data_IF_193739519480
#
_entry.id   IF_193739519480
#
_cell.length_a   1.000
_cell.length_b   1.000
_cell.length_c   1.000
_cell.angle_alpha   90.00
_cell.angle_beta   90.00
_cell.angle_gamma   90.00
#
_symmetry.space_group_name_H-M   'P 1'
#
loop_
_entity.id
_entity.type
_entity.pdbx_description
1 polymer ?
#
# COMPACT_ATOMS: atom_id res chain seq x y z
N UNK A 1 -5.89 -5.03 -32.15
CA UNK A 1 -7.46 -4.91 -31.08
C UNK A 1 -8.39 -5.13 -32.33
N UNK A 2 -8.36 -3.32 -32.78
CA UNK A 2 -9.72 -3.44 -33.46
C UNK A 2 -9.46 -4.22 -34.68
N UNK A 3 -8.32 -4.19 -35.41
CA UNK A 3 -8.54 -5.25 -36.37
C UNK A 3 -8.81 -6.37 -36.02
N UNK A 4 -8.82 -7.13 -35.24
CA UNK A 4 -9.45 -8.19 -34.54
C UNK A 4 -11.21 -8.07 -34.29
N UNK A 5 -11.76 -6.95 -34.28
CA UNK A 5 -12.77 -7.15 -33.98
C UNK A 5 -13.41 -6.61 -32.78
N UNK A 6 -12.26 -6.22 -31.58
CA UNK A 6 -12.72 -5.71 -30.15
C UNK A 6 -12.70 -4.34 -30.31
N UNK A 7 -14.04 -4.37 -29.63
CA UNK A 7 -14.71 -2.34 -29.42
C UNK A 7 -13.92 -1.83 -28.40
N UNK A 8 -13.24 -2.30 -27.32
CA UNK A 8 -12.51 -2.24 -26.30
C UNK A 8 -11.87 -2.94 -25.54
N UNK A 9 -10.82 -2.44 -24.57
CA UNK A 9 -9.73 -3.23 -24.35
C UNK A 9 -9.65 -2.47 -22.57
N UNK A 10 -9.79 -3.16 -21.51
CA UNK A 10 -9.37 -2.88 -20.30
C UNK A 10 -7.56 -3.02 -19.66
N UNK A 11 -7.39 -2.32 -19.58
CA UNK A 11 -6.34 -2.27 -18.53
C UNK A 11 -6.04 -3.01 -17.53
N UNK A 12 -4.97 -3.04 -16.81
CA UNK A 12 -4.33 -3.71 -15.65
C UNK A 12 -4.45 -2.33 -14.42
N UNK A 13 -4.01 -0.97 -15.16
CA UNK A 13 -3.96 -0.20 -14.63
C UNK A 13 -4.88 0.62 -14.01
N UNK A 14 -4.98 0.53 -12.31
CA UNK A 14 -6.20 1.81 -11.86
C UNK A 14 -6.47 2.92 -12.47
N UNK A 15 -7.80 3.25 -12.23
CA UNK A 15 -7.74 4.54 -12.77
C UNK A 15 -9.59 4.50 -13.02
N UNK A 16 -9.91 6.24 -13.21
CA UNK A 16 -11.14 6.15 -14.07
C UNK A 16 -10.98 6.98 -15.37
N UNK A 17 -12.13 6.53 -16.12
CA UNK A 17 -12.27 6.94 -17.06
C UNK A 17 -13.09 8.17 -17.56
N UNK A 18 -12.41 9.19 -18.61
CA UNK A 18 -13.28 10.46 -19.24
C UNK A 18 -13.64 9.88 -20.74
N UNK A 19 -14.58 11.35 -20.90
CA UNK A 19 -14.73 11.07 -22.64
C UNK A 19 -13.27 10.92 -23.60
N UNK A 20 -12.20 11.23 -22.95
CA UNK A 20 -11.16 11.50 -24.43
C UNK A 20 -10.49 9.94 -23.35
N UNK A 21 -10.86 8.72 -22.74
CA UNK A 21 -10.13 7.56 -22.27
C UNK A 21 -10.73 6.72 -23.89
N UNK A 22 -9.61 6.33 -24.28
CA UNK A 22 -9.85 5.26 -25.25
C UNK A 22 -10.24 4.13 -25.20
N UNK A 23 -10.49 4.17 -25.80
CA UNK A 23 -11.72 2.52 -25.89
C UNK A 23 -10.17 1.55 -25.51
N UNK A 24 -9.46 1.32 -26.06
CA UNK A 24 -8.18 0.27 -25.81
C UNK A 24 -7.20 0.43 -24.69
N UNK A 25 -7.76 1.12 -24.36
CA UNK A 25 -6.73 1.46 -22.64
C UNK A 25 -7.75 2.18 -21.72
N UNK A 26 -8.65 1.19 -21.34
CA UNK A 26 -10.19 1.35 -20.44
C UNK A 26 -9.58 1.30 -19.00
N UNK A 27 -9.15 2.27 -17.99
CA UNK A 27 -8.65 1.89 -16.78
C UNK A 27 -9.67 0.67 -15.99
N UNK A 28 -9.19 -0.08 -14.73
CA UNK A 28 -10.12 -0.74 -13.86
C UNK A 28 -9.42 -0.95 -12.95
N UNK A 29 -10.44 -0.84 -11.64
CA UNK A 29 -10.29 -0.87 -10.73
C UNK A 29 -10.43 -2.55 -10.34
N UNK A 30 -9.03 -3.38 -9.61
CA UNK A 30 -9.42 -4.99 -9.36
C UNK A 30 -9.62 -4.57 -7.30
N UNK A 31 -10.82 -4.77 -7.25
CA UNK A 31 -10.72 -4.63 -5.57
C UNK A 31 -10.93 -6.27 -5.22
N UNK A 32 -10.16 -6.24 -4.23
CA UNK A 32 -10.44 -7.31 -2.98
C UNK A 32 -10.57 -7.50 -2.04
N UNK A 33 -11.08 -8.22 -1.40
CA UNK A 33 -12.25 -8.10 -0.27
C UNK A 33 -11.32 -7.03 1.02
N UNK A 34 -10.53 -6.71 1.32
CA UNK A 34 -9.43 -5.87 1.83
C UNK A 34 -9.09 -4.76 1.75
N UNK A 35 -9.44 -4.44 0.69
CA UNK A 35 -8.99 -3.29 -0.05
C UNK A 35 -9.93 -1.78 -0.07
N UNK A 36 -10.57 -1.84 0.76
CA UNK A 36 -11.41 -0.38 0.83
C UNK A 36 -11.00 0.77 0.26
N UNK A 37 -9.70 1.67 0.13
CA UNK A 37 -9.14 2.13 -0.48
C UNK A 37 -9.27 2.31 -2.30
N UNK A 38 -8.95 0.70 -2.09
CA UNK A 38 -9.63 0.85 -3.63
C UNK A 38 -11.12 1.10 -4.05
N UNK A 39 -11.98 0.79 -3.46
CA UNK A 39 -13.41 0.90 -3.71
C UNK A 39 -13.70 2.52 -3.60
N UNK A 40 -12.73 3.06 -2.21
CA UNK A 40 -13.46 4.42 -2.03
C UNK A 40 -12.91 5.17 -3.03
N UNK A 41 -11.51 5.48 -4.11
CA UNK A 41 -11.47 5.28 -4.96
C UNK A 41 -11.74 5.37 -6.29
N UNK A 42 -12.34 4.26 -6.76
CA UNK A 42 -13.00 4.21 -7.68
C UNK A 42 -14.48 4.71 -7.42
N UNK A 43 -15.33 5.03 -6.01
CA UNK A 43 -16.45 5.31 -5.97
C UNK A 43 -16.13 6.54 -5.68
N UNK A 44 -15.10 7.98 -6.27
CA UNK A 44 -15.26 8.96 -5.25
C UNK A 44 -15.42 9.61 -6.62
N UNK A 45 -16.59 10.57 -6.38
CA UNK A 45 -16.89 11.50 -7.61
C UNK A 45 -16.24 12.84 -7.52
N UNK A 46 -15.21 13.26 -6.75
CA UNK A 46 -14.24 14.74 -6.49
C UNK A 46 -13.50 14.61 -8.09
N UNK A 47 -13.99 15.45 -8.92
CA UNK A 47 -13.29 15.96 -10.08
C UNK A 47 -12.38 16.49 -10.48
N UNK A 48 -11.30 15.96 -9.70
CA UNK A 48 -10.07 16.28 -9.41
C UNK A 48 -9.20 15.44 -10.60
N UNK A 49 -8.36 16.29 -11.06
CA UNK A 49 -7.51 15.84 -12.30
C UNK A 49 -6.35 14.84 -11.70
N UNK A 50 -6.87 13.90 -12.09
CA UNK A 50 -6.06 12.32 -11.40
C UNK A 50 -5.49 12.30 -12.81
N UNK A 51 -3.83 12.93 -12.37
CA UNK A 51 -2.94 12.34 -12.98
C UNK A 51 -2.34 11.19 -12.24
N UNK A 52 -1.57 10.60 -13.38
CA UNK A 52 -0.81 8.72 -12.62
C UNK A 52 -0.32 9.71 -11.30
N UNK A 53 0.18 10.27 -10.95
CA UNK A 53 0.37 11.15 -10.33
C UNK A 53 -0.09 11.11 -8.60
N UNK A 54 -1.34 11.14 -8.94
CA UNK A 54 -2.49 11.54 -7.92
C UNK A 54 -2.71 10.28 -7.21
N UNK A 55 -2.13 9.11 -7.54
CA UNK A 55 -2.48 8.00 -6.51
C UNK A 55 -1.58 7.66 -5.27
N UNK A 56 -1.08 8.95 -5.36
CA UNK A 56 0.35 9.60 -4.55
C UNK A 56 -0.72 10.30 -3.13
N UNK A 57 -1.91 10.66 -2.99
CA UNK A 57 -2.41 12.13 -2.94
C UNK A 57 -3.89 11.48 -2.02
N UNK A 58 -4.05 10.18 -2.14
CA UNK A 58 -4.60 9.95 -0.66
C UNK A 58 -3.82 9.80 0.58
N UNK A 59 -3.97 10.87 1.20
CA UNK A 59 -3.50 11.22 2.64
C UNK A 59 -3.82 9.96 3.30
N UNK A 60 -3.73 9.57 3.58
CA UNK A 60 -3.89 8.10 4.15
C UNK A 60 -3.04 8.77 5.81
N UNK A 61 -3.96 9.09 6.44
CA UNK A 61 -3.96 9.59 8.44
C UNK A 61 -3.99 7.81 8.91
N UNK A 62 -2.82 7.28 9.20
CA UNK A 62 -2.32 6.18 9.88
C UNK A 62 -2.31 6.85 11.20
N UNK A 63 -3.16 6.34 12.28
CA UNK A 63 -3.36 6.56 13.39
C UNK A 63 -2.08 6.75 14.35
N UNK A 64 -0.97 5.44 13.99
CA UNK A 64 0.29 6.07 13.97
C UNK A 64 1.35 5.76 13.36
N UNK A 65 2.43 6.85 13.87
CA UNK A 65 3.72 7.20 12.56
C UNK A 65 3.94 6.20 11.93
N UNK A 66 4.33 5.83 10.84
CA UNK A 66 5.07 4.84 9.78
C UNK A 66 6.12 5.18 8.76
N UNK A 67 7.18 4.50 8.55
CA UNK A 67 8.08 4.53 7.77
C UNK A 67 7.47 3.29 6.49
N UNK A 68 7.64 3.76 5.33
CA UNK A 68 7.36 4.75 4.68
C UNK A 68 6.47 5.62 5.05
N UNK A 69 6.55 6.63 5.00
CA UNK A 69 4.95 7.71 5.30
C UNK A 69 4.17 7.38 3.93
N UNK A 70 2.89 7.56 4.51
CA UNK A 70 1.39 7.14 3.73
C UNK A 70 1.40 8.34 2.44
N UNK A 71 1.50 7.77 1.17
CA UNK A 71 1.60 8.37 -0.19
C UNK A 71 2.94 8.93 -0.69
N UNK A 72 4.06 8.96 0.16
CA UNK A 72 5.25 9.07 0.10
C UNK A 72 5.92 8.20 -1.35
N UNK A 73 6.65 8.85 -2.14
CA UNK A 73 7.95 8.14 -3.19
C UNK A 73 9.26 8.51 -2.22
N UNK A 74 9.68 7.02 -2.63
CA UNK A 74 10.87 6.65 -2.14
C UNK A 74 11.66 6.17 -2.99
N UNK A 75 13.20 6.56 -2.93
CA UNK A 75 14.38 5.68 -4.02
C UNK A 75 15.09 4.53 -3.59
N UNK A 76 14.59 4.02 -2.99
CA UNK A 76 14.92 2.63 -2.94
C UNK A 76 14.00 1.71 -2.93
N UNK A 77 14.41 0.61 -3.41
CA UNK A 77 13.46 -0.70 -3.68
C UNK A 77 13.63 -1.94 -2.37
N UNK A 78 14.51 -1.37 -1.21
CA UNK A 78 14.87 -2.03 -0.57
C UNK A 78 14.97 -0.90 1.22
N UNK A 79 13.66 -0.95 0.94
CA UNK A 79 13.38 0.29 2.41
C UNK A 79 13.40 -0.67 3.62
N UNK A 80 13.44 0.52 4.97
CA UNK A 80 12.84 -0.03 6.39
C UNK A 80 11.57 0.08 6.28
N UNK A 81 10.78 -1.18 6.63
CA UNK A 81 9.37 -0.39 7.36
C UNK A 81 9.08 -0.78 8.49
N UNK A 82 8.56 0.00 9.01
CA UNK A 82 8.15 0.13 10.40
C UNK A 82 7.05 1.21 10.82
N UNK A 83 6.61 0.84 12.71
CA UNK A 83 5.14 1.90 12.61
C UNK A 83 5.74 1.94 14.00
N UNK A 84 5.45 3.21 14.46
CA UNK A 84 5.61 3.50 16.03
C UNK A 84 4.45 2.95 16.69
N UNK A 85 4.37 2.30 18.07
CA UNK A 85 3.56 1.81 18.94
C UNK A 85 3.39 2.43 20.10
N UNK A 86 4.42 3.50 20.24
CA UNK A 86 4.28 4.37 21.60
C UNK A 86 3.29 4.29 22.04
N UNK A 87 2.49 5.27 21.01
CA UNK A 87 1.22 5.57 22.33
C UNK A 87 0.30 4.24 22.28
N UNK A 88 0.57 2.85 21.71
CA UNK A 88 -0.29 1.95 22.17
C UNK A 88 0.27 1.26 23.51
N UNK A 89 -1.03 1.24 24.08
CA UNK A 89 -0.50 0.17 25.22
C UNK A 89 -0.88 -1.00 25.25
N UNK A 90 -0.46 -1.93 26.29
CA UNK A 90 -0.70 -3.15 26.37
C UNK A 90 -0.52 -4.12 25.45
N UNK A 91 0.42 -4.05 24.60
CA UNK A 91 0.51 -4.46 23.09
C UNK A 91 1.28 -5.64 23.28
N UNK A 92 0.67 -7.25 23.35
CA UNK A 92 1.48 -8.51 23.09
C UNK A 92 2.18 -8.46 21.55
N UNK A 93 3.40 -8.64 22.04
CA UNK A 93 4.46 -8.33 21.37
C UNK A 93 4.72 -9.13 19.74
N UNK A 94 4.39 -10.19 20.62
CA UNK A 94 5.04 -11.71 19.74
C UNK A 94 2.99 -12.13 18.67
N UNK A 95 2.24 -11.02 19.20
CA UNK A 95 1.43 -11.31 18.10
C UNK A 95 1.26 -9.91 16.78
N UNK A 96 1.97 -9.14 16.95
CA UNK A 96 2.32 -8.12 15.47
C UNK A 96 2.79 -9.18 14.17
N UNK A 97 1.30 -8.55 13.31
CA UNK A 97 1.72 -9.02 12.03
C UNK A 97 1.59 -8.22 11.40
N UNK A 98 2.27 -7.93 10.37
CA UNK A 98 2.85 -7.44 9.24
C UNK A 98 2.65 -7.41 8.12
N UNK A 99 2.09 -7.31 6.87
CA UNK A 99 1.94 -7.96 5.46
C UNK A 99 2.07 -6.86 4.42
N UNK A 100 2.94 -7.28 3.42
CA UNK A 100 3.64 -6.59 2.61
C UNK A 100 2.99 -7.32 1.32
N UNK A 101 2.85 -5.79 0.50
CA UNK A 101 2.80 -6.77 -0.99
C UNK A 101 4.04 -7.00 -1.55
N UNK A 102 3.52 -8.29 -1.93
CA UNK A 102 4.42 -8.96 -3.05
C UNK A 102 5.09 -9.78 -1.81
N UNK A 103 5.22 -10.01 -0.67
CA UNK A 103 5.99 -10.68 0.06
C UNK A 103 4.81 -11.46 1.17
N UNK A 104 3.28 -10.90 1.21
CA UNK A 104 3.16 -11.63 2.46
C UNK A 104 3.23 -11.29 4.00
N UNK A 105 2.96 -12.51 5.39
CA UNK A 105 3.18 -12.27 5.83
C UNK A 105 4.62 -12.12 5.99
N UNK A 106 5.16 -11.33 6.84
CA UNK A 106 6.79 -10.86 7.12
C UNK A 106 7.02 -11.20 8.55
N UNK A 107 8.63 -11.39 8.94
CA UNK A 107 9.15 -11.64 9.92
C UNK A 107 9.27 -10.45 10.63
N UNK A 108 8.57 -9.98 11.80
CA UNK A 108 8.56 -8.23 12.41
C UNK A 108 9.09 -8.34 13.38
N UNK A 109 10.30 -7.44 13.46
CA UNK A 109 11.38 -6.89 14.96
C UNK A 109 10.48 -6.15 15.63
N UNK A 110 10.07 -6.57 16.78
CA UNK A 110 9.55 -5.65 17.78
C UNK A 110 10.24 -4.94 18.62
N UNK A 111 11.33 -3.10 19.04
CA UNK A 111 11.65 -3.10 19.92
C UNK A 111 10.84 -2.71 21.12
N UNK A 112 11.41 -3.06 21.99
CA UNK A 112 10.01 -2.55 23.39
C UNK A 112 10.26 -1.82 24.13
N UNK A 113 11.59 -0.96 24.02
CA UNK A 113 12.12 0.10 24.50
C UNK A 113 12.00 0.95 23.61
N UNK A 114 11.40 1.10 22.13
CA UNK A 114 11.07 2.32 21.12
C UNK A 114 9.43 1.94 20.95
N UNK A 115 8.79 0.86 21.69
CA UNK A 115 7.68 0.63 20.64
C UNK A 115 7.46 0.86 19.72
N UNK A 116 8.19 0.17 18.71
CA UNK A 116 8.85 0.27 17.30
C UNK A 116 8.62 -1.48 16.98
N UNK A 117 7.81 -1.26 15.91
CA UNK A 117 7.69 -2.70 14.63
C UNK A 117 8.08 -2.27 13.70
N UNK A 118 9.61 -2.97 13.25
CA UNK A 118 10.19 -2.92 11.86
C UNK A 118 10.40 -4.08 11.31
N UNK A 119 10.73 -4.34 9.90
CA UNK A 119 10.56 -5.38 8.68
C UNK A 119 11.66 -4.39 7.53
N UNK A 120 13.29 -4.92 7.25
CA UNK A 120 13.78 -4.70 6.79
C UNK A 120 13.78 -5.66 5.28
N UNK A 121 13.41 -4.72 4.40
CA UNK A 121 13.11 -5.27 2.96
C UNK A 121 13.82 -6.43 2.60
N UNK A 122 13.96 -7.82 2.68
CA UNK A 122 14.63 -9.09 1.86
C UNK A 122 15.33 -8.64 0.82
N UNK A 123 14.04 -8.33 -0.21
CA UNK A 123 14.85 -8.61 -1.76
C UNK A 123 13.53 -7.27 -1.96
N UNK A 124 14.26 -6.58 -2.98
CA UNK A 124 13.55 -6.12 -4.14
C UNK A 124 12.13 -5.46 -4.29
N UNK A 125 11.69 -4.54 -3.90
CA UNK A 125 10.30 -4.65 -4.38
C UNK A 125 9.90 -4.48 -5.62
N UNK A 126 9.05 -5.07 -6.37
CA UNK A 126 8.94 -5.26 -7.64
C UNK A 126 7.33 -4.51 -8.52
N UNK A 127 7.42 -4.44 -7.27
CA UNK A 127 5.58 -2.55 -7.67
C UNK A 127 6.37 -1.58 -7.31
N UNK A 128 5.65 -0.63 -7.73
CA UNK A 128 5.72 0.42 -7.38
C UNK A 128 5.45 1.14 -6.52
N UNK A 129 3.53 0.37 -6.23
CA UNK A 129 2.89 1.06 -5.79
C UNK A 129 3.15 -0.46 -4.53
N UNK A 130 3.48 0.10 -2.93
CA UNK A 130 3.28 -1.03 -2.25
C UNK A 130 2.55 -0.87 -0.80
N UNK A 131 1.16 -1.84 -0.69
CA UNK A 131 0.67 -1.25 0.53
C UNK A 131 1.42 -2.52 1.65
N UNK A 132 1.30 -1.85 2.93
CA UNK A 132 1.48 -2.40 4.32
C UNK A 132 0.22 -2.86 5.39
N UNK A 133 0.24 -3.59 5.68
CA UNK A 133 -0.81 -3.81 6.47
C UNK A 133 -0.44 -4.44 8.16
N UNK A 134 -0.41 -3.54 8.98
CA UNK A 134 -0.42 -4.05 10.77
C UNK A 134 -1.41 -4.54 11.17
N UNK A 135 -0.99 -5.57 12.54
CA UNK A 135 -2.36 -5.60 13.02
C UNK A 135 -1.63 -6.42 14.16
N UNK A 136 -2.24 -5.83 15.49
CA UNK A 136 -1.18 -6.67 16.94
C UNK A 136 -2.90 -7.06 17.92
N UNK A 137 -2.31 -7.85 18.72
CA UNK A 137 -3.65 -7.88 20.19
C UNK A 137 -3.32 -7.23 20.91
N UNK A 138 -4.23 -6.89 22.54
CA UNK A 138 -3.50 -6.13 23.74
C UNK A 138 -3.60 -7.71 23.95
N UNK A 139 -2.30 -7.30 25.15
CA UNK A 139 -2.16 -8.52 25.97
C UNK A 139 -3.54 -8.96 26.86
N UNK A 140 -3.90 -10.37 26.74
CA UNK A 140 -4.81 -11.05 27.61
C UNK A 140 -5.89 -10.98 26.51
N UNK A 141 -6.30 -10.28 25.21
CA UNK A 141 -6.77 -10.66 24.26
C UNK A 141 -6.35 -11.66 23.19
N UNK A 142 -7.71 -12.09 22.88
CA UNK A 142 -7.53 -13.32 21.65
C UNK A 142 -7.59 -12.85 20.43
N UNK A 143 -8.15 -12.06 20.28
CA UNK A 143 -8.74 -11.10 18.92
C UNK A 143 -7.84 -9.88 18.35
N UNK A 144 -7.67 -10.03 17.17
CA UNK A 144 -7.02 -8.88 16.98
C UNK A 144 -7.67 -7.70 16.48
N UNK A 145 -6.82 -6.50 16.83
CA UNK A 145 -7.46 -5.19 16.43
C UNK A 145 -7.71 -4.71 15.05
N UNK A 146 -8.55 -4.05 14.58
CA UNK A 146 -8.87 -3.62 13.70
C UNK A 146 -7.38 -3.05 12.65
N UNK A 147 -6.72 -3.87 11.31
CA UNK A 147 -6.04 -3.74 10.77
C UNK A 147 -5.86 -2.40 10.39
N UNK A 148 -4.58 -1.46 10.54
CA UNK A 148 -4.03 -0.61 10.15
C UNK A 148 -3.28 -0.51 8.67
N UNK A 149 -3.65 0.26 7.86
CA UNK A 149 -2.59 -0.44 6.55
C UNK A 149 -2.48 1.26 5.84
N UNK A 150 -1.57 0.90 4.85
CA UNK A 150 -0.95 2.34 4.28
C UNK A 150 -0.35 1.91 2.77
N UNK A 151 -0.52 3.16 2.42
CA UNK A 151 0.74 2.57 0.99
C UNK A 151 1.33 3.73 0.43
N UNK A 152 2.66 3.24 0.22
CA UNK A 152 3.69 4.32 -0.44
C UNK A 152 4.52 3.74 -1.82
N UNK A 153 4.96 4.73 -2.51
CA UNK A 153 5.39 4.55 -3.78
C UNK A 153 6.80 4.13 -3.96
N UNK A 154 7.25 3.65 -5.00
CA UNK A 154 8.75 3.51 -5.59
C UNK A 154 8.75 4.62 -6.51
N UNK A 155 9.87 5.14 -6.47
CA UNK A 155 10.41 6.34 -7.70
C UNK A 155 10.59 5.26 -8.79
N UNK A 156 10.35 6.03 -10.27
CA UNK A 156 11.28 5.01 -11.40
C UNK A 156 11.83 4.78 -11.28
N UNK A 157 12.71 5.90 -11.42
CA UNK A 157 14.52 5.75 -11.30
C UNK A 157 15.24 4.57 -10.34
N UNK A 158 14.40 4.77 -9.57
CA UNK A 158 14.82 3.21 -8.53
C UNK A 158 15.55 2.34 -8.93
N UNK A 159 16.36 2.30 -9.28
CA UNK A 159 17.25 1.15 -9.79
C UNK A 159 17.27 -0.31 -9.53
N UNK A 160 16.76 -0.95 -10.51
CA UNK A 160 16.26 -2.40 -10.91
C UNK A 160 18.47 -2.92 -10.74
N UNK A 161 19.83 -1.90 -10.76
CA UNK A 161 20.53 -2.60 -10.81
C UNK A 161 21.13 -3.35 -9.95
N UNK A 162 21.48 -4.74 -10.21
CA UNK A 162 22.18 -5.49 -9.41
C UNK A 162 23.65 -4.57 -9.38
N UNK A 163 24.04 -4.83 -7.74
CA UNK A 163 25.56 -4.23 -7.45
C UNK A 163 25.97 -5.59 -7.27
#
# INVERSE_FOLDING_TARGET
>A
ASEQGYECLFTVLPGKTTRSTSNFTIPRYIILGTHDYIFRNATSFNATKTSAATLGAIVQTTPHPVIPEPGSIISTRLPSISVDLSKVENIDADSIVMRVAGFGKVPVQYDPARKIAQWKVSRRLRSRTCEVSVQWRSIGETQYGKPMSWIFLVNREASYQLK
#
